data_IF_438020611278
#
_entry.id   IF_438020611278
#
_cell.length_a   1.000
_cell.length_b   1.000
_cell.length_c   1.000
_cell.angle_alpha   90.00
_cell.angle_beta   90.00
_cell.angle_gamma   90.00
#
_symmetry.space_group_name_H-M   'P 1'
#
loop_
_entity.id
_entity.type
_entity.pdbx_description
1 polymer ?
#
# COMPACT_ATOMS: atom_id res chain seq x y z
N UNK A 1 -10.46 -42.93 -3.04
CA UNK A 1 -12.04 -43.29 -2.14
C UNK A 1 -11.67 -41.49 -1.17
N UNK A 2 -11.34 -40.16 -2.31
CA UNK A 2 -12.35 -39.63 -2.78
C UNK A 2 -13.76 -39.03 -1.61
N UNK A 3 -13.91 -37.72 -1.59
CA UNK A 3 -13.55 -36.74 -2.14
C UNK A 3 -13.72 -35.43 -0.92
N UNK A 4 -13.44 -34.27 -0.91
CA UNK A 4 -13.56 -32.80 -1.84
C UNK A 4 -12.47 -31.72 -1.27
N UNK A 5 -11.96 -31.22 -1.85
CA UNK A 5 -12.44 -30.10 -2.70
C UNK A 5 -11.70 -28.77 -1.92
N UNK A 6 -10.74 -28.23 -2.00
CA UNK A 6 -10.11 -27.25 -1.57
C UNK A 6 -10.53 -26.08 -2.86
N UNK A 7 -11.04 -25.68 -3.60
CA UNK A 7 -11.51 -24.54 -4.33
C UNK A 7 -10.62 -23.55 -3.89
N UNK A 8 -9.58 -23.20 -4.74
CA UNK A 8 -9.08 -21.76 -5.26
C UNK A 8 -9.45 -20.65 -4.27
N UNK A 9 -8.02 -20.76 -3.81
CA UNK A 9 -7.18 -19.26 -3.30
C UNK A 9 -6.56 -19.04 -4.55
N UNK A 10 -7.05 -18.25 -5.39
CA UNK A 10 -6.41 -17.81 -6.86
C UNK A 10 -5.46 -17.10 -6.87
N UNK A 11 -4.27 -17.15 -6.49
CA UNK A 11 -3.08 -16.24 -6.34
C UNK A 11 -3.02 -16.02 -6.98
N UNK A 12 -3.98 -14.65 -7.43
CA UNK A 12 -3.63 -13.10 -8.32
C UNK A 12 -2.33 -13.20 -8.32
N UNK A 13 -1.45 -13.65 -9.30
CA UNK A 13 -0.26 -13.23 -10.00
C UNK A 13 -0.33 -12.07 -10.66
N UNK A 14 -0.18 -11.14 -10.05
CA UNK A 14 0.04 -9.90 -11.08
C UNK A 14 1.11 -9.71 -11.99
N UNK A 15 0.66 -10.21 -13.15
CA UNK A 15 1.26 -10.19 -13.93
C UNK A 15 2.79 -8.92 -13.92
N UNK A 16 3.66 -9.75 -14.27
CA UNK A 16 4.94 -8.64 -14.33
C UNK A 16 4.75 -7.24 -14.87
N UNK A 17 4.39 -7.31 -15.90
CA UNK A 17 3.82 -6.20 -16.64
C UNK A 17 3.27 -4.89 -15.93
N UNK A 18 2.44 -5.28 -14.54
CA UNK A 18 1.43 -4.35 -13.91
C UNK A 18 2.89 -3.58 -12.93
N UNK A 19 3.74 -4.56 -12.59
CA UNK A 19 4.47 -4.05 -11.58
C UNK A 19 5.85 -2.89 -12.42
N UNK A 20 5.83 -3.20 -13.49
CA UNK A 20 6.81 -2.30 -14.70
C UNK A 20 6.13 -0.95 -14.67
N UNK A 21 4.83 -1.02 -15.24
CA UNK A 21 4.13 0.09 -15.38
C UNK A 21 4.29 1.07 -14.38
N UNK A 22 3.69 0.17 -13.32
CA UNK A 22 3.73 1.11 -12.05
C UNK A 22 5.10 1.99 -11.29
N UNK A 23 5.81 1.19 -11.99
CA UNK A 23 7.48 1.90 -11.86
C UNK A 23 7.72 3.22 -12.55
N UNK A 24 7.10 2.19 -13.92
CA UNK A 24 7.59 3.95 -14.78
C UNK A 24 6.37 5.15 -14.23
N UNK A 25 5.17 4.95 -13.91
CA UNK A 25 4.26 6.16 -13.42
C UNK A 25 4.98 6.63 -12.44
N UNK A 26 5.59 6.12 -11.71
CA UNK A 26 6.73 6.00 -10.11
C UNK A 26 7.64 7.41 -10.87
N UNK A 27 8.63 6.77 -11.71
CA UNK A 27 9.55 7.81 -11.81
C UNK A 27 9.56 9.16 -12.62
N UNK A 28 7.63 9.45 -13.14
CA UNK A 28 7.09 10.56 -13.50
C UNK A 28 6.78 11.00 -12.45
N UNK A 29 6.72 10.91 -11.75
CA UNK A 29 5.60 11.51 -10.71
C UNK A 29 4.04 11.40 -10.77
N UNK A 30 3.23 10.30 -11.22
CA UNK A 30 2.06 9.74 -12.17
C UNK A 30 1.47 8.83 -10.86
N UNK A 31 2.43 8.10 -10.27
CA UNK A 31 1.99 7.28 -9.30
C UNK A 31 1.05 7.42 -7.99
N UNK A 32 0.08 6.98 -7.74
CA UNK A 32 -0.60 6.98 -6.57
C UNK A 32 -0.32 6.24 -5.62
N UNK A 33 0.26 6.76 -4.43
CA UNK A 33 0.64 6.54 -2.87
C UNK A 33 -0.80 6.62 -1.67
N UNK A 34 -0.61 5.89 -0.85
CA UNK A 34 -1.42 5.97 0.54
C UNK A 34 0.38 6.64 1.14
N UNK A 35 -0.26 7.92 1.64
CA UNK A 35 0.79 8.54 2.84
C UNK A 35 -0.15 8.33 3.85
N UNK A 36 0.54 7.44 4.79
CA UNK A 36 0.01 7.09 6.35
C UNK A 36 1.01 7.76 7.48
N UNK A 37 0.69 8.73 8.55
CA UNK A 37 1.20 9.18 9.64
C UNK A 37 0.62 9.14 10.37
N UNK A 38 1.59 8.65 11.71
CA UNK A 38 1.10 8.00 12.86
C UNK A 38 1.93 9.32 13.94
N UNK A 39 0.69 9.33 15.30
CA UNK A 39 1.38 10.32 16.29
C UNK A 39 2.47 9.84 17.09
N UNK A 40 2.12 8.42 17.74
CA UNK A 40 3.31 7.81 18.35
C UNK A 40 3.30 6.12 18.03
N UNK A 41 4.39 5.94 17.62
CA UNK A 41 5.44 6.00 17.34
C UNK A 41 5.38 7.18 16.20
N UNK A 42 6.20 8.10 16.03
CA UNK A 42 5.87 9.52 14.82
C UNK A 42 6.97 9.04 13.74
N UNK A 43 5.60 8.50 12.96
CA UNK A 43 5.75 7.82 11.40
C UNK A 43 5.74 8.25 10.04
N UNK A 44 5.99 8.36 8.68
CA UNK A 44 5.09 8.88 7.84
C UNK A 44 5.37 7.54 6.67
N UNK A 45 4.25 6.89 6.55
CA UNK A 45 4.97 6.21 5.28
C UNK A 45 4.04 6.50 4.04
N UNK A 46 4.60 5.31 3.40
CA UNK A 46 3.72 5.70 2.12
C UNK A 46 4.22 4.16 1.24
N UNK A 47 2.71 4.08 0.97
CA UNK A 47 2.52 2.62 0.17
C UNK A 47 2.27 3.19 -0.91
N UNK A 48 2.91 1.91 -1.97
CA UNK A 48 2.46 2.19 -3.51
C UNK A 48 3.75 1.48 -4.14
N UNK A 49 3.89 1.97 -5.18
CA UNK A 49 3.46 3.29 -6.24
C UNK A 49 2.06 1.86 -6.75
N UNK A 50 0.54 2.76 -7.15
CA UNK A 50 -0.82 2.02 -7.57
C UNK A 50 -0.73 3.08 -8.86
N UNK A 51 -1.09 2.35 -9.50
CA UNK A 51 -1.39 3.10 -11.25
C UNK A 51 -2.71 3.87 -11.23
N UNK A 52 -3.86 3.54 -10.51
CA UNK A 52 -5.12 4.52 -10.23
C UNK A 52 -5.06 5.14 -8.76
N UNK A 53 -5.94 6.05 -8.26
CA UNK A 53 -6.43 6.27 -7.01
C UNK A 53 -7.23 5.07 -6.26
N UNK A 54 -8.31 4.99 -7.17
CA UNK A 54 -9.15 3.41 -6.72
C UNK A 54 -8.54 2.12 -6.01
N UNK A 55 -7.09 1.93 -6.70
CA UNK A 55 -6.29 0.40 -6.09
C UNK A 55 -5.58 1.33 -4.78
N UNK A 56 -5.05 2.42 -5.10
CA UNK A 56 -4.57 2.45 -3.75
C UNK A 56 -6.12 2.86 -2.46
N UNK A 57 -7.00 3.21 -2.72
CA UNK A 57 -7.91 3.42 -1.72
C UNK A 57 -8.73 2.31 -1.42
N UNK A 58 -8.50 1.06 -2.05
CA UNK A 58 -8.83 0.19 -1.56
C UNK A 58 -8.05 -1.01 -1.24
N UNK A 59 -6.43 -0.35 -0.80
CA UNK A 59 -5.53 -1.39 -0.07
C UNK A 59 -5.62 -0.53 1.31
N UNK A 60 -6.00 0.88 1.24
CA UNK A 60 -5.22 1.59 2.27
C UNK A 60 -6.20 1.08 3.45
N UNK A 61 -7.46 0.43 3.65
CA UNK A 61 -7.88 -0.34 5.22
C UNK A 61 -6.84 -1.17 5.77
N UNK A 62 -6.21 -1.76 4.81
CA UNK A 62 -5.13 -2.91 5.07
C UNK A 62 -4.22 -2.22 5.73
N UNK A 63 -3.47 -1.52 5.03
CA UNK A 63 -2.21 -0.13 5.89
C UNK A 63 -3.20 0.43 7.05
N UNK A 64 -3.81 1.00 7.50
CA UNK A 64 -3.99 1.09 8.86
C UNK A 64 -4.73 0.32 9.76
N UNK A 65 -4.99 -1.50 9.30
CA UNK A 65 -5.24 -1.83 10.40
C UNK A 65 -4.20 -2.49 10.85
N UNK A 66 -3.02 -2.86 9.66
CA UNK A 66 -1.66 -3.29 10.25
C UNK A 66 -1.30 -2.41 11.32
N UNK A 67 -0.97 -1.26 10.86
CA UNK A 67 -0.37 -0.58 11.93
C UNK A 67 -1.42 -0.07 13.50
N UNK A 68 -2.53 -0.23 13.59
CA UNK A 68 -3.58 -0.34 14.53
C UNK A 68 -2.88 -1.39 15.29
N UNK A 69 -2.67 -2.81 14.94
CA UNK A 69 -2.48 -3.95 15.46
C UNK A 69 -0.94 -3.85 16.06
N UNK A 70 -0.07 -2.72 15.20
CA UNK A 70 1.10 -2.39 16.32
C UNK A 70 0.95 -1.66 17.01
N UNK A 71 0.13 -0.91 17.33
CA UNK A 71 -0.35 -0.18 18.37
C UNK A 71 -0.16 1.23 18.01
N UNK A 72 0.10 1.80 16.46
CA UNK A 72 0.20 3.12 16.13
C UNK A 72 -1.00 4.32 16.73
N UNK A 73 -0.64 5.44 17.33
CA UNK A 73 -1.88 6.18 17.25
C UNK A 73 -1.77 7.28 16.79
N UNK A 74 -2.43 7.84 16.68
CA UNK A 74 -3.15 9.29 15.68
C UNK A 74 -2.70 9.24 14.30
N UNK A 75 -3.24 7.93 13.49
CA UNK A 75 -2.96 7.51 11.98
C UNK A 75 -3.83 8.49 11.26
N UNK A 76 -3.48 9.42 10.35
CA UNK A 76 -4.06 9.69 9.17
C UNK A 76 -3.21 9.40 8.03
N UNK A 77 -4.73 9.07 6.98
CA UNK A 77 -4.24 8.27 5.72
C UNK A 77 -4.77 8.98 4.58
N UNK A 78 -4.18 9.61 3.78
CA UNK A 78 -4.65 10.35 2.39
C UNK A 78 -3.93 9.61 1.02
N UNK A 79 -4.74 9.08 0.33
CA UNK A 79 -4.38 8.81 -0.73
C UNK A 79 -4.22 10.38 -2.22
N UNK A 80 -3.07 10.26 -2.45
CA UNK A 80 -2.15 11.27 -3.38
C UNK A 80 -1.77 10.63 -4.30
N UNK A 81 -1.50 11.36 -6.05
CA UNK A 81 -0.23 11.65 -6.60
C UNK A 81 0.98 12.00 -5.11
N UNK A 82 2.05 11.38 -5.69
CA UNK A 82 3.47 12.06 -4.91
C UNK A 82 4.29 11.09 -5.93
N UNK A 83 5.79 11.34 -5.13
CA UNK A 83 6.84 10.54 -5.50
C UNK A 83 7.70 10.73 -4.14
N UNK A 84 7.77 9.85 -3.15
CA UNK A 84 8.23 10.32 -2.06
C UNK A 84 9.98 9.36 -1.90
N UNK A 85 10.29 10.41 -1.93
CA UNK A 85 12.44 9.76 -1.70
C UNK A 85 12.10 8.84 -1.12
N UNK A 86 11.56 8.47 0.34
CA UNK A 86 11.92 7.65 0.99
C UNK A 86 10.38 7.14 1.29
N UNK A 87 10.09 5.58 1.92
CA UNK A 87 9.08 4.86 2.10
C UNK A 87 8.62 4.68 3.47
N UNK A 88 9.65 5.09 4.33
CA UNK A 88 9.74 5.04 5.51
C UNK A 88 10.55 6.61 6.23
N UNK A 89 10.03 6.72 7.17
CA UNK A 89 10.42 8.30 7.50
C UNK A 89 10.11 8.39 9.13
N UNK A 90 10.59 7.70 9.78
CA UNK A 90 10.46 7.90 11.40
C UNK A 90 11.39 8.80 12.24
N UNK A 91 10.47 9.28 13.41
CA UNK A 91 11.37 10.00 14.32
C UNK A 91 11.87 9.40 15.21
N UNK A 92 13.28 9.08 15.97
CA UNK A 92 13.68 8.40 16.86
C UNK A 92 13.78 9.01 17.77
#
# INVERSE_FOLDING_TARGET
MNNKGLNVVKTRSTSGLKVQVADIYNRLGLAWWVEVRTHSPRCLYYFGPFLTSGEAESALPGYVQDLELEQAEGIEALVRRCKPTQVTVSED
#
